data_IF_924225981279
#
_entry.id   IF_924225981279
#
_cell.length_a   1.000
_cell.length_b   1.000
_cell.length_c   1.000
_cell.angle_alpha   90.00
_cell.angle_beta   90.00
_cell.angle_gamma   90.00
#
_symmetry.space_group_name_H-M   'P 1'
#
loop_
_entity.id
_entity.type
_entity.pdbx_description
1 polymer ?
#
# COMPACT_ATOMS: atom_id res chain seq x y z
N UNK A 1 -14.98 -8.38 16.75
CA UNK A 1 -14.82 -6.80 17.32
C UNK A 1 -13.72 -6.56 15.97
N UNK A 2 -13.24 -6.19 15.36
CA UNK A 2 -12.30 -5.95 14.60
C UNK A 2 -11.62 -5.00 15.11
N UNK A 3 -10.02 -4.89 15.63
CA UNK A 3 -9.33 -3.33 16.23
C UNK A 3 -9.24 -2.59 14.68
N UNK A 4 -9.47 -1.41 14.93
CA UNK A 4 -9.75 -0.22 14.48
C UNK A 4 -8.51 0.01 14.47
N UNK A 5 -7.53 0.54 13.12
CA UNK A 5 -6.25 0.42 13.13
C UNK A 5 -6.44 1.47 14.10
N UNK A 6 -5.11 1.51 14.81
CA UNK A 6 -5.27 2.76 16.33
C UNK A 6 -4.72 3.71 15.64
N UNK A 7 -5.22 4.76 15.83
CA UNK A 7 -4.79 6.09 15.61
C UNK A 7 -5.26 7.37 16.49
N UNK A 8 -4.16 8.31 16.40
CA UNK A 8 -4.28 8.88 17.19
C UNK A 8 -4.71 10.52 16.61
N UNK A 9 -4.96 12.01 17.27
CA UNK A 9 -5.42 12.41 16.96
C UNK A 9 -4.07 13.99 16.61
N UNK A 10 -3.68 14.65 15.30
CA UNK A 10 -3.14 15.35 15.17
C UNK A 10 -3.72 16.85 15.25
N UNK A 11 -3.05 17.62 16.63
CA UNK A 11 -3.83 19.12 17.08
C UNK A 11 -3.27 20.20 16.00
N UNK A 12 -4.03 20.73 15.78
CA UNK A 12 -3.49 22.51 15.19
C UNK A 12 -3.60 23.37 15.95
N UNK A 13 -2.74 23.96 15.83
CA UNK A 13 -2.48 25.22 16.79
C UNK A 13 -2.21 26.58 15.31
N UNK A 14 -2.72 27.79 15.48
CA UNK A 14 -2.00 28.85 14.98
C UNK A 14 -1.30 30.25 15.77
N UNK A 15 -0.35 30.28 15.52
CA UNK A 15 -0.03 31.41 16.11
C UNK A 15 0.07 33.04 15.90
N UNK A 16 -1.15 33.78 16.17
CA UNK A 16 -1.48 35.63 15.47
C UNK A 16 0.30 35.89 15.07
N UNK A 17 1.42 36.06 16.22
CA UNK A 17 2.30 36.54 15.92
C UNK A 17 3.50 36.71 15.40
N UNK A 18 3.24 35.24 14.94
CA UNK A 18 4.88 34.66 14.09
C UNK A 18 4.42 33.92 12.92
N UNK A 19 2.29 33.67 12.47
CA UNK A 19 2.09 33.13 11.64
C UNK A 19 1.91 32.02 11.60
N UNK A 20 2.75 31.01 12.14
CA UNK A 20 2.65 29.69 12.36
C UNK A 20 1.70 28.77 12.26
N UNK A 21 1.90 27.33 11.88
CA UNK A 21 1.01 26.74 12.28
C UNK A 21 1.66 25.42 12.67
N UNK A 22 1.42 25.05 14.39
CA UNK A 22 2.37 24.36 15.20
C UNK A 22 0.94 22.99 14.48
N UNK A 23 1.71 21.50 14.41
CA UNK A 23 0.76 20.18 14.63
C UNK A 23 1.67 19.52 15.51
N UNK A 24 1.05 18.53 16.24
CA UNK A 24 1.25 18.19 17.64
C UNK A 24 0.17 16.89 17.61
N UNK A 25 0.90 16.21 18.09
CA UNK A 25 0.21 14.56 18.99
C UNK A 25 -0.33 14.98 20.43
N UNK A 26 0.78 15.52 20.97
CA UNK A 26 0.63 16.05 22.56
C UNK A 26 -0.25 16.74 22.82
N UNK A 27 -1.05 16.37 23.85
CA UNK A 27 -2.60 16.63 23.95
C UNK A 27 -1.52 17.69 25.34
N UNK A 28 -0.48 17.95 26.17
CA UNK A 28 -0.14 18.91 26.59
C UNK A 28 0.49 20.06 26.32
N UNK A 29 1.08 19.82 24.79
CA UNK A 29 1.71 20.94 24.36
C UNK A 29 0.50 21.69 23.47
N UNK A 30 -0.99 21.21 23.47
CA UNK A 30 -1.94 21.54 22.35
C UNK A 30 -2.59 22.32 23.56
N UNK A 31 -2.72 21.81 24.46
CA UNK A 31 -2.83 22.70 26.07
C UNK A 31 -2.59 23.82 26.50
N UNK A 32 -0.83 23.41 26.64
CA UNK A 32 -0.10 24.65 27.38
C UNK A 32 -0.47 25.89 26.46
N UNK A 33 0.44 25.43 25.46
CA UNK A 33 0.56 26.99 24.63
C UNK A 33 0.18 27.96 24.59
N UNK A 34 -1.99 27.78 24.65
CA UNK A 34 -2.75 29.12 24.75
C UNK A 34 -2.93 29.72 26.19
N UNK A 35 -2.16 29.09 27.32
CA UNK A 35 -1.80 29.33 28.20
C UNK A 35 -0.86 30.01 28.71
N UNK A 36 0.27 29.65 27.64
CA UNK A 36 1.52 30.27 28.07
C UNK A 36 1.54 32.22 27.39
N UNK A 37 0.60 31.77 26.23
CA UNK A 37 1.00 33.46 25.41
C UNK A 37 -0.46 33.17 24.79
N UNK A 38 -1.42 34.36 24.79
CA UNK A 38 -2.48 34.91 23.87
C UNK A 38 -2.53 34.72 22.26
N UNK A 39 -1.12 34.24 21.90
CA UNK A 39 -0.75 34.47 20.53
C UNK A 39 -0.91 32.98 19.77
N UNK A 40 -0.97 32.43 20.78
CA UNK A 40 -1.66 30.77 20.19
C UNK A 40 -3.12 30.26 20.54
N UNK A 41 -3.48 30.22 19.57
CA UNK A 41 -5.13 29.80 19.24
C UNK A 41 -4.95 28.47 19.37
N UNK A 42 -5.86 27.52 18.95
CA UNK A 42 -6.02 26.08 19.54
C UNK A 42 -7.33 25.95 17.61
N UNK A 43 -6.76 25.22 16.99
CA UNK A 43 -7.72 25.66 15.78
C UNK A 43 -8.58 23.99 15.71
N UNK A 44 -8.65 23.26 16.57
CA UNK A 44 -8.96 22.15 16.76
C UNK A 44 -8.02 20.66 16.12
N UNK A 45 -8.71 19.32 15.48
CA UNK A 45 -7.95 17.97 14.79
C UNK A 45 -7.76 19.16 13.66
N UNK A 46 -6.61 18.68 13.01
CA UNK A 46 -5.93 19.30 11.71
C UNK A 46 -6.29 17.26 10.67
N UNK A 47 -5.82 16.40 11.56
CA UNK A 47 -5.76 15.29 10.50
C UNK A 47 -5.67 13.85 11.82
N UNK A 48 -6.44 12.45 11.60
CA UNK A 48 -5.59 11.81 12.38
C UNK A 48 -4.61 10.88 11.75
N UNK A 49 -3.64 10.54 12.41
CA UNK A 49 -2.52 10.12 12.27
C UNK A 49 -2.49 8.44 12.74
N UNK A 50 -1.68 7.45 12.27
CA UNK A 50 -1.45 5.93 12.83
C UNK A 50 -0.30 6.04 14.04
N UNK A 51 -0.45 5.57 14.78
CA UNK A 51 0.32 4.97 15.94
C UNK A 51 1.71 4.57 15.71
N UNK A 52 1.57 3.91 14.24
CA UNK A 52 3.46 3.57 13.69
C UNK A 52 3.19 3.47 12.32
N UNK A 53 4.30 3.25 11.32
CA UNK A 53 4.46 3.63 10.03
C UNK A 53 5.45 4.40 9.58
N UNK A 54 5.86 5.12 8.65
CA UNK A 54 6.43 6.08 8.06
C UNK A 54 6.54 6.93 8.91
N UNK A 55 7.78 7.72 9.47
CA UNK A 55 7.93 8.31 10.52
C UNK A 55 7.91 10.00 10.07
N UNK A 56 7.04 10.88 10.09
CA UNK A 56 7.56 12.68 10.51
C UNK A 56 7.68 13.45 11.59
N UNK A 57 8.96 13.92 10.90
CA UNK A 57 9.80 14.48 12.17
C UNK A 57 9.62 15.93 12.11
N UNK A 58 9.89 16.40 13.73
CA UNK A 58 9.66 18.00 13.52
C UNK A 58 11.06 18.26 13.88
N UNK A 59 11.50 19.69 13.08
CA UNK A 59 12.35 19.85 13.03
C UNK A 59 12.13 21.79 13.34
N UNK A 60 12.82 22.70 14.34
CA UNK A 60 12.78 24.23 14.67
C UNK A 60 13.98 24.91 14.43
N UNK A 61 13.26 25.93 13.89
CA UNK A 61 14.35 27.71 13.85
C UNK A 61 14.78 28.15 14.57
N UNK A 62 15.08 28.37 15.60
CA UNK A 62 15.62 29.11 16.66
C UNK A 62 15.41 30.86 16.13
N UNK A 63 15.56 30.71 15.26
CA UNK A 63 16.41 32.19 14.74
C UNK A 63 14.74 32.91 14.00
N UNK A 64 13.81 31.76 13.79
CA UNK A 64 12.49 32.37 13.08
C UNK A 64 11.78 31.93 13.98
N UNK A 65 11.59 30.68 14.79
CA UNK A 65 10.56 30.54 15.57
C UNK A 65 9.73 29.66 14.64
N UNK A 66 10.32 28.93 13.37
CA UNK A 66 9.26 28.13 12.78
C UNK A 66 9.27 26.72 13.18
N UNK A 67 8.32 25.96 12.52
CA UNK A 67 8.63 24.64 12.72
C UNK A 67 8.63 23.94 11.22
N UNK A 68 9.24 23.07 10.92
CA UNK A 68 8.53 22.50 9.80
C UNK A 68 8.94 20.79 9.56
N UNK A 69 7.60 20.20 9.64
CA UNK A 69 7.39 18.72 9.07
C UNK A 69 7.69 17.74 8.03
N UNK A 70 8.68 16.65 7.99
CA UNK A 70 9.54 16.11 6.88
C UNK A 70 9.74 14.42 7.55
N UNK A 71 9.27 13.72 5.92
CA UNK A 71 9.61 12.61 5.74
C UNK A 71 11.26 12.08 5.59
N UNK A 72 11.90 13.04 5.01
CA UNK A 72 13.48 13.22 4.89
C UNK A 72 14.14 13.21 5.87
N UNK A 73 14.94 12.28 6.11
CA UNK A 73 15.73 12.10 7.29
C UNK A 73 17.09 13.08 6.81
N UNK A 74 16.90 12.97 5.24
CA UNK A 74 18.23 13.86 5.12
C UNK A 74 18.26 15.04 5.03
N UNK A 75 16.91 16.14 5.16
CA UNK A 75 16.03 17.60 4.88
C UNK A 75 16.82 17.53 6.91
N UNK A 76 16.09 17.13 7.55
CA UNK A 76 16.33 17.04 8.57
C UNK A 76 18.01 16.84 9.58
N UNK A 77 18.45 16.03 8.63
CA UNK A 77 20.11 16.16 8.68
C UNK A 77 20.89 17.84 8.39
N UNK A 78 20.47 17.97 7.26
CA UNK A 78 21.05 19.20 6.41
C UNK A 78 20.75 20.39 7.53
N UNK A 79 19.17 20.34 7.69
CA UNK A 79 18.97 21.59 8.68
C UNK A 79 19.19 22.07 10.16
N UNK A 80 19.62 20.66 10.75
CA UNK A 80 20.22 20.77 11.85
C UNK A 80 21.71 20.85 11.76
N UNK A 81 22.46 20.08 10.81
CA UNK A 81 24.01 20.03 10.98
C UNK A 81 24.76 21.81 10.01
N UNK A 82 23.79 22.27 9.35
CA UNK A 82 23.85 22.95 7.89
C UNK A 82 23.46 24.08 8.33
N UNK A 83 22.20 24.56 9.06
CA UNK A 83 21.33 25.52 8.94
C UNK A 83 21.23 25.67 10.63
N UNK A 84 21.91 25.14 11.74
CA UNK A 84 21.54 25.67 12.59
C UNK A 84 20.17 25.23 13.31
N UNK A 85 19.15 24.23 12.49
CA UNK A 85 17.99 24.35 13.38
C UNK A 85 18.09 22.96 14.62
N UNK A 86 16.93 23.17 15.08
CA UNK A 86 17.06 21.65 16.43
C UNK A 86 15.90 20.55 15.73
N UNK A 87 16.42 19.33 15.71
CA UNK A 87 15.67 18.31 15.71
C UNK A 87 14.78 17.97 17.09
N UNK A 88 13.57 17.77 16.93
CA UNK A 88 12.75 17.48 18.14
C UNK A 88 12.24 16.49 18.11
N UNK A 89 12.69 15.44 17.13
CA UNK A 89 12.33 13.95 16.95
C UNK A 89 11.17 13.84 16.35
N UNK A 90 10.74 12.87 16.42
CA UNK A 90 9.21 12.17 15.56
C UNK A 90 8.12 12.54 16.29
N UNK A 91 7.37 13.52 15.28
CA UNK A 91 5.80 14.59 15.54
C UNK A 91 5.24 13.41 15.94
N UNK A 92 4.94 12.64 14.99
CA UNK A 92 4.07 11.57 14.55
C UNK A 92 4.24 10.18 12.88
N UNK A 93 3.20 9.81 12.72
CA UNK A 93 3.64 8.54 11.78
C UNK A 93 2.18 9.16 10.33
N UNK A 94 2.98 8.93 9.33
CA UNK A 94 2.33 9.15 8.57
C UNK A 94 1.32 7.96 7.67
N UNK A 95 0.26 8.21 7.55
CA UNK A 95 -0.79 7.36 6.67
C UNK A 95 0.00 6.76 5.29
N UNK A 96 -1.03 5.74 4.76
CA UNK A 96 -0.61 5.23 3.04
C UNK A 96 -0.90 6.23 2.26
N UNK A 97 -0.54 6.14 1.11
CA UNK A 97 -0.67 7.08 -0.13
C UNK A 97 -1.98 6.46 0.17
N UNK A 98 -2.83 5.72 0.41
CA UNK A 98 -4.48 5.37 -0.08
C UNK A 98 -5.22 6.53 0.79
N UNK A 99 -4.55 7.14 1.99
CA UNK A 99 -5.45 8.14 2.79
C UNK A 99 -5.35 9.51 2.05
N UNK A 100 -5.68 10.86 2.87
CA UNK A 100 -5.73 12.44 2.64
C UNK A 100 -3.84 12.58 2.08
N UNK A 101 -3.98 12.82 0.98
CA UNK A 101 -2.45 13.62 0.81
C UNK A 101 -2.67 15.06 1.95
N UNK A 102 -1.15 15.17 2.17
CA UNK A 102 -1.05 16.71 2.93
C UNK A 102 -0.18 17.32 2.03
N UNK A 103 -0.39 18.61 1.38
CA UNK A 103 0.43 19.03 0.79
C UNK A 103 1.53 19.98 1.42
N UNK A 104 2.74 20.26 1.30
CA UNK A 104 3.52 21.47 1.60
C UNK A 104 3.41 22.73 0.97
N UNK A 105 3.45 23.97 1.21
CA UNK A 105 3.71 25.07 0.57
C UNK A 105 4.74 26.25 1.35
N UNK A 106 5.19 26.53 0.16
CA UNK A 106 6.86 27.36 1.19
C UNK A 106 6.15 28.81 0.38
N UNK A 107 5.74 30.02 1.31
CA UNK A 107 5.93 31.31 0.86
C UNK A 107 6.98 31.84 1.00
N UNK A 108 7.49 32.13 -0.13
CA UNK A 108 8.77 33.03 -0.70
C UNK A 108 8.80 34.60 -0.06
N UNK A 109 7.54 34.98 0.24
CA UNK A 109 7.03 36.36 0.82
C UNK A 109 7.01 36.86 2.20
N UNK A 110 6.89 34.95 2.83
CA UNK A 110 6.21 35.93 4.34
C UNK A 110 7.45 35.76 5.39
N UNK A 111 9.30 35.49 5.14
CA UNK A 111 9.88 35.44 6.00
C UNK A 111 9.38 34.27 7.18
N UNK A 112 8.82 35.21 7.73
CA UNK A 112 8.34 33.93 9.28
C UNK A 112 7.04 33.53 8.54
N UNK A 113 7.29 32.26 9.61
CA UNK A 113 6.21 31.42 9.11
C UNK A 113 5.94 31.20 7.44
N UNK A 114 6.98 30.46 7.19
CA UNK A 114 7.18 30.81 5.21
C UNK A 114 6.26 29.15 5.16
N UNK A 115 6.02 28.23 5.78
CA UNK A 115 5.59 27.05 5.29
C UNK A 115 4.15 26.60 5.85
N UNK A 116 3.62 25.92 4.96
CA UNK A 116 1.76 25.69 5.10
C UNK A 116 1.66 24.14 4.79
N UNK A 117 1.14 23.52 5.76
CA UNK A 117 0.35 22.13 5.69
C UNK A 117 -0.60 22.18 4.92
N UNK A 118 -1.39 21.67 4.19
CA UNK A 118 -3.24 21.62 4.54
C UNK A 118 -3.20 20.14 3.26
N UNK A 119 -4.45 19.38 4.05
CA UNK A 119 -5.28 18.34 3.34
C UNK A 119 -6.52 19.09 2.11
N UNK A 120 -6.56 20.70 2.14
CA UNK A 120 -7.66 20.65 1.69
C UNK A 120 -6.85 21.16 0.20
N UNK A 121 -7.42 20.88 -0.76
CA UNK A 121 -7.23 20.93 -2.12
C UNK A 121 -7.26 22.39 -3.02
N UNK A 122 -8.40 22.93 -2.54
CA UNK A 122 -9.19 24.08 -2.34
C UNK A 122 -7.74 25.75 -1.73
N UNK A 123 -7.77 24.98 -0.92
CA UNK A 123 -6.56 26.44 0.24
C UNK A 123 -5.25 26.05 -1.02
N UNK A 124 -4.84 24.56 -1.21
CA UNK A 124 -3.77 24.81 -1.62
C UNK A 124 -3.72 24.92 -3.36
N UNK A 125 -4.61 24.99 -3.74
CA UNK A 125 -5.09 25.91 -5.18
C UNK A 125 -5.12 27.16 -4.92
N UNK A 126 -5.70 27.78 -4.15
CA UNK A 126 -5.55 29.41 -3.68
C UNK A 126 -4.65 29.98 -3.46
N UNK A 127 -3.70 29.36 -2.57
CA UNK A 127 -2.33 29.98 -1.98
C UNK A 127 -1.25 29.94 -3.06
N UNK A 128 -1.08 28.42 -4.24
CA UNK A 128 -0.87 28.81 -5.20
C UNK A 128 -1.13 29.49 -6.01
N UNK A 129 -2.02 30.01 -6.54
CA UNK A 129 -2.59 31.23 -7.23
C UNK A 129 -1.94 32.59 -6.70
N UNK A 130 -1.94 32.67 -4.99
CA UNK A 130 -1.40 33.28 -4.90
C UNK A 130 0.07 33.67 -4.57
N UNK A 131 0.68 32.72 -5.20
CA UNK A 131 2.01 33.03 -5.12
C UNK A 131 3.22 32.20 -4.48
N UNK A 132 2.38 31.24 -4.05
CA UNK A 132 3.21 30.42 -2.98
C UNK A 132 3.68 29.19 -3.75
N UNK A 133 4.63 28.78 -3.54
CA UNK A 133 5.38 27.41 -4.47
C UNK A 133 4.90 26.47 -3.60
N UNK A 134 4.23 25.18 -4.36
CA UNK A 134 3.36 24.07 -3.97
C UNK A 134 4.82 23.14 -3.95
N UNK A 135 5.20 22.43 -2.94
CA UNK A 135 6.39 21.41 -2.80
C UNK A 135 6.56 20.31 -2.90
N UNK A 136 5.16 20.24 -2.90
CA UNK A 136 4.63 18.67 -3.32
C UNK A 136 3.83 17.37 -2.12
N UNK A 137 3.70 16.67 -2.15
CA UNK A 137 3.29 16.03 -0.79
C UNK A 137 4.26 15.39 0.20
N UNK A 138 4.15 15.80 1.60
CA UNK A 138 4.46 16.21 2.67
C UNK A 138 4.60 14.91 3.33
N UNK A 139 3.34 14.17 3.27
CA UNK A 139 2.70 13.10 3.68
C UNK A 139 1.59 12.44 3.56
N UNK A 140 0.82 11.59 4.22
CA UNK A 140 -0.60 11.31 4.19
C UNK A 140 -1.02 11.03 5.61
N UNK A 141 -2.19 11.53 5.28
CA UNK A 141 -3.22 11.41 6.89
C UNK A 141 -4.77 10.76 7.08
N UNK A 142 -4.69 10.12 7.72
CA UNK A 142 -6.32 9.86 7.78
C UNK A 142 -7.44 11.02 7.74
N UNK A 143 -8.79 10.06 8.06
CA UNK A 143 -9.35 11.20 8.58
C UNK A 143 -9.69 12.41 9.92
N UNK A 144 -10.41 13.15 9.86
CA UNK A 144 -10.14 13.64 11.28
C UNK A 144 -10.88 12.83 12.22
N UNK A 145 -11.65 11.92 12.19
CA UNK A 145 -12.18 11.07 12.97
C UNK A 145 -11.42 9.03 12.96
N UNK A 146 -10.60 9.31 12.38
CA UNK A 146 -9.91 8.29 12.70
C UNK A 146 -9.29 7.19 11.60
N UNK A 147 -10.97 7.48 10.72
CA UNK A 147 -11.01 6.51 9.70
C UNK A 147 -9.84 6.28 8.31
N UNK A 148 -9.51 5.29 7.71
CA UNK A 148 -8.46 4.56 6.73
C UNK A 148 -9.77 4.81 5.57
N UNK A 149 -9.51 5.10 4.61
CA UNK A 149 -10.65 4.68 3.51
C UNK A 149 -10.67 3.00 3.64
N UNK A 150 -12.31 2.97 4.17
CA UNK A 150 -12.06 1.59 4.83
C UNK A 150 -12.13 0.55 3.94
N UNK A 151 -11.18 -0.47 4.88
CA UNK A 151 -11.23 -1.55 4.27
C UNK A 151 -12.11 -2.83 3.40
N UNK A 152 -13.18 -1.52 3.32
CA UNK A 152 -14.54 -2.43 3.11
C UNK A 152 -15.50 -1.36 2.23
N UNK A 153 -15.47 -0.60 0.90
CA UNK A 153 -15.55 0.04 0.39
C UNK A 153 -17.05 -0.72 -0.26
N UNK A 154 -17.84 -0.24 -0.33
CA UNK A 154 -19.32 -0.62 -0.79
C UNK A 154 -18.97 -0.90 -2.46
N UNK A 155 -19.25 -2.23 -2.84
CA UNK A 155 -19.02 -2.61 -4.09
C UNK A 155 -20.19 -2.06 -4.79
N UNK A 156 -20.46 -1.81 -5.95
CA UNK A 156 -21.20 -1.60 -6.61
C UNK A 156 -21.02 -1.51 -8.67
N UNK A 157 -21.66 -1.57 -9.46
CA UNK A 157 -21.72 -2.00 -10.41
C UNK A 157 -21.65 -4.02 -10.68
N UNK A 158 -21.51 -4.24 -12.22
CA UNK A 158 -20.93 -5.28 -12.19
C UNK A 158 -19.51 -6.04 -12.67
N UNK A 159 -18.74 -7.14 -11.72
CA UNK A 159 -17.69 -7.13 -11.65
C UNK A 159 -17.19 -7.03 -13.44
N UNK A 160 -16.07 -5.88 -13.51
CA UNK A 160 -15.21 -5.62 -14.74
C UNK A 160 -14.71 -6.54 -14.96
N UNK A 161 -13.49 -7.02 -13.98
CA UNK A 161 -12.34 -7.66 -14.19
C UNK A 161 -12.77 -8.94 -12.84
N UNK A 162 -12.73 -10.24 -12.98
CA UNK A 162 -11.88 -11.06 -12.41
C UNK A 162 -11.50 -12.45 -12.20
N UNK A 163 -10.14 -13.16 -11.76
CA UNK A 163 -9.82 -14.35 -11.48
C UNK A 163 -10.43 -14.79 -10.59
N UNK A 164 -10.71 -16.03 -10.95
CA UNK A 164 -11.21 -16.86 -8.99
C UNK A 164 -10.85 -18.78 -9.41
N UNK A 165 -10.53 -19.09 -8.14
CA UNK A 165 -10.40 -20.32 -8.52
C UNK A 165 -10.14 -21.37 -7.26
N UNK A 166 -9.72 -22.80 -7.64
CA UNK A 166 -9.56 -23.40 -6.20
C UNK A 166 -7.81 -23.38 -5.65
N UNK A 167 -7.63 -23.03 -4.77
CA UNK A 167 -6.02 -22.64 -4.12
C UNK A 167 -5.62 -23.64 -3.02
N UNK A 168 -4.78 -24.01 -3.05
CA UNK A 168 -4.33 -24.98 -1.77
C UNK A 168 -2.72 -25.10 -1.71
N UNK A 169 -1.98 -24.32 -0.40
CA UNK A 169 -0.99 -24.00 -0.35
C UNK A 169 -0.63 -25.15 0.74
N UNK A 170 0.82 -25.67 0.39
CA UNK A 170 1.75 -26.00 1.20
C UNK A 170 3.60 -25.36 1.23
N UNK A 171 4.44 -25.24 1.88
CA UNK A 171 5.44 -25.13 1.93
C UNK A 171 5.97 -25.58 2.97
N UNK A 172 7.50 -24.90 3.00
CA UNK A 172 8.51 -25.26 4.23
C UNK A 172 9.30 -24.11 4.46
N UNK A 173 9.76 -23.72 5.44
CA UNK A 173 10.88 -22.81 5.88
C UNK A 173 10.57 -21.26 6.60
N UNK A 174 11.09 -20.01 5.95
CA UNK A 174 10.56 -18.60 6.39
C UNK A 174 8.91 -17.98 6.03
N UNK A 175 9.11 -18.50 4.89
CA UNK A 175 7.52 -18.10 4.20
C UNK A 175 7.48 -18.56 2.50
N UNK A 176 6.25 -18.61 1.94
CA UNK A 176 5.43 -18.94 0.76
C UNK A 176 4.40 -18.25 0.36
N UNK A 177 3.81 -18.49 -0.34
CA UNK A 177 2.46 -17.97 -1.35
C UNK A 177 1.85 -18.70 -2.40
N UNK A 178 0.18 -18.36 -2.50
CA UNK A 178 -0.27 -18.65 -3.52
C UNK A 178 -1.27 -17.90 -3.68
N UNK A 179 -0.97 -16.88 -4.54
CA UNK A 179 -2.08 -15.69 -5.15
C UNK A 179 -2.53 -15.71 -6.40
N UNK A 180 -3.60 -14.97 -7.04
CA UNK A 180 -4.04 -14.66 -7.94
C UNK A 180 -3.80 -12.90 -7.88
N UNK A 181 -3.27 -12.77 -8.88
CA UNK A 181 -3.08 -11.32 -9.44
C UNK A 181 -4.14 -10.22 -10.69
N UNK A 182 -4.52 -9.21 -10.35
CA UNK A 182 -4.52 -8.21 -11.17
C UNK A 182 -4.03 -6.83 -11.53
N UNK A 183 -3.21 -6.83 -12.96
CA UNK A 183 -2.25 -5.98 -13.43
C UNK A 183 -2.98 -5.59 -14.38
N UNK A 184 -2.56 -3.71 -14.39
CA UNK A 184 -2.59 -3.35 -15.69
C UNK A 184 -1.39 -2.96 -16.42
N UNK A 185 -1.22 -1.79 -16.85
CA UNK A 185 0.09 -1.30 -17.65
C UNK A 185 0.87 -0.17 -16.35
N UNK A 186 2.37 -0.47 -16.38
CA UNK A 186 2.59 0.36 -15.33
C UNK A 186 2.74 -0.23 -13.94
N UNK A 187 3.56 0.14 -13.10
CA UNK A 187 3.65 -0.63 -11.45
C UNK A 187 2.13 -0.37 -10.90
N UNK A 188 1.63 -1.35 -11.51
CA UNK A 188 -0.34 -0.73 -11.18
C UNK A 188 -0.84 -2.53 -10.99
N UNK A 189 -0.75 -3.44 -10.13
CA UNK A 189 -1.15 -4.84 -9.58
C UNK A 189 -1.71 -4.50 -8.07
N UNK A 190 -2.19 -5.88 -8.17
CA UNK A 190 -3.17 -6.59 -6.95
C UNK A 190 -3.26 -8.02 -6.96
N UNK A 191 -2.71 -8.17 -6.30
CA UNK A 191 -2.91 -10.06 -5.92
C UNK A 191 -3.76 -10.00 -4.68
N UNK A 192 -4.17 -11.20 -4.61
CA UNK A 192 -4.72 -11.97 -3.07
C UNK A 192 -5.03 -13.25 -2.89
N UNK A 193 -4.58 -13.98 -2.06
CA UNK A 193 -4.66 -15.53 -1.78
C UNK A 193 -4.30 -15.85 -0.36
N UNK A 194 -2.99 -16.60 -0.56
CA UNK A 194 -2.82 -17.18 1.26
C UNK A 194 -1.11 -16.94 1.04
N UNK A 195 -1.06 -16.74 1.72
CA UNK A 195 0.44 -16.29 2.56
C UNK A 195 0.49 -16.80 3.85
N UNK A 196 2.23 -17.36 4.11
CA UNK A 196 2.85 -17.57 5.27
C UNK A 196 4.09 -16.73 5.18
N UNK A 197 4.26 -15.97 6.51
CA UNK A 197 5.32 -15.22 6.52
C UNK A 197 6.01 -14.80 7.67
N UNK A 198 7.69 -15.56 8.27
CA UNK A 198 8.06 -15.41 9.32
C UNK A 198 7.99 -13.67 9.62
N UNK A 199 8.47 -12.96 8.88
CA UNK A 199 9.13 -12.10 9.11
C UNK A 199 8.28 -10.75 8.49
N UNK A 200 6.95 -10.52 8.24
CA UNK A 200 6.13 -10.28 7.80
C UNK A 200 5.74 -8.38 9.08
N UNK A 201 7.01 -7.80 8.80
CA UNK A 201 6.71 -6.53 9.86
C UNK A 201 5.83 -5.38 9.62
N UNK A 202 5.23 -5.57 7.72
CA UNK A 202 4.57 -4.28 7.15
C UNK A 202 2.87 -4.34 7.72
N UNK A 203 2.58 -4.30 9.13
CA UNK A 203 1.26 -4.03 9.27
C UNK A 203 -0.41 -5.06 9.05
N UNK A 204 -0.36 -6.68 10.11
CA UNK A 204 -0.97 -6.29 10.75
C UNK A 204 -1.03 -7.41 12.14
N UNK A 205 -1.17 -7.03 13.22
CA UNK A 205 -0.53 -7.59 14.17
C UNK A 205 -1.22 -8.89 14.34
N UNK A 206 0.44 -9.88 15.17
CA UNK A 206 -0.12 -11.11 14.87
C UNK A 206 0.20 -12.40 14.49
N UNK A 207 0.17 -12.11 12.77
CA UNK A 207 0.37 -12.95 11.54
C UNK A 207 1.25 -13.27 11.34
N UNK A 208 2.54 -13.20 11.87
CA UNK A 208 4.27 -13.47 11.68
C UNK A 208 3.83 -15.26 11.57
N UNK A 209 4.25 -15.71 10.60
CA UNK A 209 4.61 -17.16 10.42
C UNK A 209 3.22 -18.19 10.61
N UNK A 210 1.81 -17.25 10.99
CA UNK A 210 0.61 -18.18 10.50
C UNK A 210 0.16 -17.83 9.32
N UNK A 211 -0.84 -18.74 8.67
CA UNK A 211 -1.66 -18.37 7.45
C UNK A 211 -2.51 -17.16 7.55
N UNK A 212 -2.53 -16.97 6.38
CA UNK A 212 -3.64 -15.40 6.28
C UNK A 212 -4.06 -15.23 4.88
N UNK A 213 -5.34 -14.78 4.68
CA UNK A 213 -5.07 -14.47 3.07
C UNK A 213 -4.48 -13.28 3.17
N UNK A 214 -4.20 -12.71 2.17
CA UNK A 214 -3.38 -11.52 2.13
C UNK A 214 -3.74 -10.67 0.65
N UNK A 215 -4.02 -9.56 0.52
CA UNK A 215 -3.89 -8.88 -0.33
C UNK A 215 -2.27 -7.72 -0.48
N UNK A 216 -1.67 -7.90 -1.58
CA UNK A 216 -0.84 -6.85 -1.58
C UNK A 216 -1.20 -5.97 -2.89
N UNK A 217 -1.69 -4.86 -2.92
CA UNK A 217 -1.58 -3.63 -3.81
C UNK A 217 -0.73 -2.48 -4.57
N UNK A 218 0.35 -2.94 -5.72
CA UNK A 218 0.95 -2.10 -5.53
C UNK A 218 0.72 -0.97 -6.81
N UNK A 219 0.98 0.21 -6.68
CA UNK A 219 0.73 1.04 -7.07
C UNK A 219 2.02 2.44 -7.60
N UNK A 220 2.53 2.34 -8.43
CA UNK A 220 4.04 3.15 -8.29
C UNK A 220 4.61 2.18 -7.63
N UNK A 221 5.57 3.14 -6.75
CA UNK A 221 6.73 3.09 -5.94
C UNK A 221 5.83 2.33 -4.66
N UNK A 222 4.57 2.38 -4.39
CA UNK A 222 3.78 1.75 -3.57
C UNK A 222 3.05 0.40 -2.87
N UNK A 223 3.42 -0.07 -2.04
CA UNK A 223 3.20 -1.37 -1.60
C UNK A 223 2.43 -1.34 -0.67
N UNK A 224 1.03 -2.01 -0.63
CA UNK A 224 0.49 -1.96 0.78
C UNK A 224 -0.38 -3.41 1.12
N UNK A 225 -0.04 -4.13 1.80
CA UNK A 225 -0.20 -5.27 2.41
C UNK A 225 -1.43 -5.33 3.45
N UNK A 226 -2.57 -6.32 3.06
CA UNK A 226 -3.53 -6.17 4.21
C UNK A 226 -3.47 -7.72 4.10
N UNK A 227 -3.88 -8.17 5.71
CA UNK A 227 -4.52 -9.49 5.86
C UNK A 227 -6.00 -9.55 6.03
N UNK A 228 -6.91 -10.94 5.60
CA UNK A 228 -7.99 -10.34 6.15
C UNK A 228 -8.55 -12.19 7.06
N UNK A 229 -9.34 -11.97 7.90
CA UNK A 229 -9.83 -13.26 8.46
C UNK A 229 -11.13 -13.42 7.72
N UNK A 230 -11.61 -14.80 7.72
CA UNK A 230 -10.72 -15.63 9.12
C UNK A 230 -9.37 -16.06 8.14
N UNK A 231 -8.68 -16.89 9.97
CA UNK A 231 -7.00 -17.09 9.51
C UNK A 231 -7.18 -18.40 7.86
N UNK A 232 -6.19 -18.05 7.21
CA UNK A 232 -6.26 -19.01 5.80
C UNK A 232 -5.96 -20.27 6.54
N UNK A 233 -6.62 -21.81 5.92
CA UNK A 233 -5.76 -23.32 6.19
C UNK A 233 -5.35 -23.81 5.07
N UNK A 234 -3.95 -24.04 5.64
CA UNK A 234 -2.79 -24.47 4.54
C UNK A 234 -3.06 -26.09 4.62
N UNK A 235 -3.02 -26.62 3.47
CA UNK A 235 -3.09 -27.80 2.58
C UNK A 235 -4.43 -28.24 2.74
N UNK A 236 -5.51 -27.23 2.41
CA UNK A 236 -7.22 -27.25 2.23
C UNK A 236 -7.43 -26.96 0.83
N UNK A 237 -8.14 -26.99 -0.04
CA UNK A 237 -8.55 -26.22 -1.36
C UNK A 237 -9.19 -25.44 -0.62
N UNK A 238 -9.43 -24.32 -1.14
CA UNK A 238 -10.34 -23.35 -0.80
C UNK A 238 -10.37 -22.23 -1.90
N UNK A 239 -11.58 -22.08 -2.38
CA UNK A 239 -11.96 -20.69 -3.51
C UNK A 239 -11.72 -20.04 -3.39
N UNK A 240 -11.06 -18.97 -4.08
CA UNK A 240 -10.19 -17.75 -3.89
C UNK A 240 -10.40 -16.70 -5.01
N UNK A 241 -11.00 -15.54 -4.68
CA UNK A 241 -11.63 -14.53 -6.25
C UNK A 241 -11.02 -13.39 -5.96
N UNK A 242 -10.64 -12.71 -6.99
CA UNK A 242 -10.54 -10.99 -6.65
C UNK A 242 -11.56 -10.65 -7.95
N UNK A 243 -12.16 -9.40 -7.83
CA UNK A 243 -13.03 -8.89 -8.69
C UNK A 243 -12.58 -7.26 -8.76
N UNK A 244 -12.77 -6.75 -9.89
CA UNK A 244 -12.72 -5.26 -10.46
C UNK A 244 -13.86 -5.06 -10.31
N UNK A 245 -14.36 -3.88 -9.94
CA UNK A 245 -15.29 -3.38 -10.18
C UNK A 245 -14.93 -1.90 -10.35
N UNK A 246 -15.51 -1.47 -11.79
CA UNK A 246 -15.37 0.11 -12.39
C UNK A 246 -15.62 0.99 -11.71
N UNK A 247 -17.43 0.85 -11.31
CA UNK A 247 -18.17 1.67 -10.90
C UNK A 247 -17.87 2.27 -9.90
N UNK A 248 -17.52 1.80 -8.43
CA UNK A 248 -16.99 1.88 -7.53
C UNK A 248 -15.09 2.06 -7.39
N UNK A 249 -14.35 1.72 -8.51
CA UNK A 249 -13.08 1.88 -8.48
C UNK A 249 -12.29 1.36 -7.32
N UNK A 250 -13.17 0.11 -7.11
CA UNK A 250 -12.89 -0.71 -5.96
C UNK A 250 -12.08 -2.20 -6.83
N UNK A 251 -11.42 -3.42 -5.68
CA UNK A 251 -11.40 -4.25 -6.07
C UNK A 251 -12.05 -5.02 -4.77
N UNK A 252 -12.61 -6.14 -4.85
CA UNK A 252 -13.32 -7.06 -4.23
C UNK A 252 -12.67 -8.59 -4.23
N UNK A 253 -12.45 -9.07 -2.67
CA UNK A 253 -11.58 -10.33 -2.26
C UNK A 253 -12.78 -11.28 -1.62
N UNK A 254 -12.20 -12.12 -2.34
CA UNK A 254 -13.54 -13.12 -1.98
C UNK A 254 -13.11 -14.56 -1.53
N UNK A 255 -13.76 -15.29 -0.55
CA UNK A 255 -12.99 -16.60 -0.12
C UNK A 255 -14.38 -17.40 -0.14
N UNK A 256 -14.66 -18.87 -0.79
CA UNK A 256 -15.64 -19.60 -0.75
C UNK A 256 -16.89 -18.44 -1.00
N UNK A 257 -16.49 -17.68 -1.96
CA UNK A 257 -17.74 -16.69 -2.73
C UNK A 257 -18.00 -15.83 -1.74
N UNK A 258 -17.39 -16.02 -0.44
CA UNK A 258 -18.11 -14.38 0.45
C UNK A 258 -16.97 -13.66 0.14
N UNK A 259 -17.48 -11.96 0.63
CA UNK A 259 -16.43 -10.78 0.40
C UNK A 259 -16.06 -10.73 1.45
N UNK A 260 -14.14 -10.94 1.80
CA UNK A 260 -13.44 -10.31 2.70
C UNK A 260 -12.99 -9.08 2.99
N UNK A 261 -13.27 -8.65 2.01
CA UNK A 261 -12.56 -6.90 2.02
C UNK A 261 -12.19 -6.85 0.66
N UNK A 262 -12.23 -5.33 0.75
CA UNK A 262 -11.74 -4.22 -0.87
C UNK A 262 -10.73 -3.73 -0.32
N UNK A 263 -10.64 -3.43 -1.59
CA UNK A 263 -8.77 -2.54 -1.87
C UNK A 263 -9.64 -1.24 -2.96
N UNK A 264 -9.30 -0.35 -2.66
CA UNK A 264 -8.78 1.18 -3.81
C UNK A 264 -7.71 0.39 -4.73
N UNK A 265 -8.89 1.14 -5.71
CA UNK A 265 -7.95 0.60 -7.33
C UNK A 265 -8.91 1.81 -8.45
N UNK A 266 -7.77 2.86 -7.93
CA UNK A 266 -9.00 4.14 -9.07
C UNK A 266 -8.13 4.25 -10.40
N UNK A 267 -6.88 3.78 -10.59
CA UNK A 267 -6.35 3.68 -11.86
C UNK A 267 -6.14 2.85 -12.66
N UNK A 268 -7.09 1.51 -12.31
CA UNK A 268 -6.96 0.53 -13.26
C UNK A 268 -7.58 0.76 -14.38
N UNK A 269 -8.53 1.37 -14.85
CA UNK A 269 -9.40 1.96 -15.94
C UNK A 269 -8.60 2.72 -16.57
N UNK A 270 -7.27 3.60 -16.40
CA UNK A 270 -6.15 4.18 -17.04
C UNK A 270 -5.63 3.25 -17.54
N UNK A 271 -4.69 2.20 -16.94
CA UNK A 271 -4.24 1.57 -17.02
C UNK A 271 -3.96 0.27 -17.78
N UNK A 272 -4.83 0.07 -18.72
CA UNK A 272 -5.23 -0.79 -19.48
C UNK A 272 -3.98 -1.57 -20.41
N UNK A 273 -3.53 -2.80 -20.74
CA UNK A 273 -2.75 -2.93 -21.49
C UNK A 273 -3.37 -3.13 -22.64
N UNK A 274 -3.09 -2.38 -23.57
CA UNK A 274 -3.29 -1.76 -25.21
C UNK A 274 -2.93 -3.26 -25.92
N UNK A 275 -3.51 -3.91 -26.70
CA UNK A 275 -3.63 -4.87 -27.27
C UNK A 275 -4.29 -4.88 -28.45
N UNK A 276 -3.61 -5.96 -29.80
CA UNK A 276 -4.74 -5.30 -31.15
C UNK A 276 -6.19 -5.34 -30.88
N UNK A 277 -6.54 -6.09 -29.85
CA UNK A 277 -7.94 -6.50 -29.98
C UNK A 277 -8.95 -5.91 -29.05
N UNK A 278 -7.96 -4.75 -27.67
CA UNK A 278 -8.48 -4.24 -27.44
C UNK A 278 -7.41 -3.76 -25.74
N UNK A 279 -8.36 -2.92 -25.21
CA UNK A 279 -7.60 -2.64 -23.63
C UNK A 279 -7.79 -3.71 -22.32
N UNK A 280 -6.98 -4.04 -22.22
CA UNK A 280 -7.22 -4.94 -21.50
C UNK A 280 -6.47 -4.91 -19.69
N UNK A 281 -7.02 -5.48 -18.79
CA UNK A 281 -6.30 -6.20 -17.58
C UNK A 281 -5.49 -7.66 -17.31
N UNK A 282 -4.75 -7.91 -17.04
CA UNK A 282 -4.01 -8.99 -17.22
C UNK A 282 -4.30 -9.74 -15.93
N UNK A 283 -4.60 -10.89 -15.67
CA UNK A 283 -4.64 -11.84 -14.54
C UNK A 283 -3.00 -12.72 -14.67
N UNK A 284 -2.64 -12.51 -13.32
CA UNK A 284 -1.91 -14.03 -12.93
C UNK A 284 -2.33 -15.20 -12.29
N UNK A 285 -1.43 -16.21 -12.48
CA UNK A 285 -1.39 -17.18 -11.10
C UNK A 285 0.04 -16.96 -10.74
N UNK A 286 0.17 -16.93 -9.21
CA UNK A 286 1.31 -16.89 -8.69
C UNK A 286 1.60 -17.85 -7.19
N UNK A 287 3.22 -18.34 -7.21
CA UNK A 287 3.64 -18.96 -6.28
C UNK A 287 5.29 -18.53 -5.91
N UNK A 288 5.15 -18.41 -4.70
CA UNK A 288 6.65 -18.10 -4.10
C UNK A 288 7.19 -18.74 -3.01
N UNK A 289 8.61 -18.68 -2.88
CA UNK A 289 8.77 -18.96 -1.56
C UNK A 289 10.43 -17.50 -1.31
N UNK A 290 10.10 -17.85 0.12
CA UNK A 290 10.79 -16.18 0.72
C UNK A 290 11.93 -16.04 0.44
N UNK A 291 13.07 -16.57 1.26
CA UNK A 291 14.42 -16.48 0.28
C UNK A 291 14.61 -18.33 0.20
N UNK A 292 16.06 -17.93 0.05
CA UNK A 292 16.86 -19.25 -0.39
C UNK A 292 16.88 -20.27 0.60
N UNK A 293 16.40 -21.46 0.13
CA UNK A 293 15.85 -22.70 0.73
C UNK A 293 15.15 -22.76 1.29
N UNK A 294 13.64 -22.15 1.41
CA UNK A 294 12.18 -22.07 1.32
C UNK A 294 11.78 -22.69 0.04
N UNK A 295 10.40 -23.66 0.64
CA UNK A 295 9.98 -24.43 -0.34
C UNK A 295 8.78 -23.82 -0.48
N UNK A 296 8.28 -23.72 -1.60
CA UNK A 296 6.48 -23.59 -1.78
C UNK A 296 5.42 -24.63 -2.91
N UNK A 297 4.56 -25.40 -2.55
CA UNK A 297 3.70 -26.06 -3.14
C UNK A 297 2.43 -25.51 -3.27
N UNK A 298 2.46 -24.37 -4.40
CA UNK A 298 0.96 -23.94 -4.68
C UNK A 298 0.59 -24.67 -5.89
N UNK A 299 -0.68 -24.72 -5.55
CA UNK A 299 -1.81 -25.73 -6.45
C UNK A 299 -2.71 -25.10 -6.60
N UNK A 300 -3.36 -25.20 -8.05
CA UNK A 300 -4.50 -24.03 -8.58
C UNK A 300 -5.27 -25.14 -9.38
N UNK A 301 -6.92 -24.90 -9.02
CA UNK A 301 -7.65 -25.99 -9.85
C UNK A 301 -8.77 -25.11 -10.15
N UNK A 302 -9.61 -25.48 -11.36
CA UNK A 302 -10.37 -25.12 -11.95
C UNK A 302 -10.26 -23.30 -11.90
N UNK A 303 -9.12 -22.34 -12.19
CA UNK A 303 -8.90 -21.40 -12.15
C UNK A 303 -9.94 -20.29 -13.81
N UNK A 304 -10.63 -19.65 -13.20
CA UNK A 304 -11.52 -18.65 -14.39
C UNK A 304 -10.70 -17.49 -14.46
N UNK A 305 -11.80 -16.69 -15.37
CA UNK A 305 -11.13 -15.33 -16.04
C UNK A 305 -12.85 -15.03 -16.62
N UNK A 306 -13.02 -13.52 -16.28
CA UNK A 306 -14.18 -12.85 -16.81
C UNK A 306 -13.97 -12.58 -18.46
N UNK A 307 -12.73 -13.19 -19.41
CA UNK A 307 -13.08 -13.47 -20.40
C UNK A 307 -11.60 -14.60 -20.88
N UNK A 308 -12.80 -15.14 -21.90
CA UNK A 308 -11.60 -16.49 -22.61
C UNK A 308 -10.95 -15.61 -23.32
N UNK A 309 -9.70 -16.68 -23.22
CA UNK A 309 -8.29 -16.35 -24.26
C UNK A 309 -6.99 -16.81 -23.48
N UNK A 310 -6.76 -17.78 -22.54
CA UNK A 310 -4.94 -17.85 -22.34
C UNK A 310 -4.16 -17.66 -23.31
N UNK A 311 -3.19 -16.59 -23.19
CA UNK A 311 -2.15 -16.84 -23.90
C UNK A 311 -1.26 -17.08 -22.97
N UNK A 312 -0.30 -18.55 -22.98
CA UNK A 312 0.85 -18.97 -22.69
C UNK A 312 1.65 -17.47 -22.66
N UNK A 313 2.16 -16.82 -21.67
CA UNK A 313 3.44 -16.43 -21.57
C UNK A 313 4.08 -17.34 -21.33
N UNK A 314 4.76 -18.46 -22.57
CA UNK A 314 5.76 -19.48 -22.40
C UNK A 314 7.43 -18.56 -21.99
N UNK A 315 7.77 -18.52 -21.15
CA UNK A 315 8.73 -18.64 -20.99
C UNK A 315 9.69 -19.60 -20.96
N UNK A 316 10.31 -19.89 -21.55
CA UNK A 316 11.10 -21.01 -22.14
C UNK A 316 12.23 -21.78 -21.35
N UNK A 317 12.18 -21.29 -20.06
CA UNK A 317 13.09 -21.62 -18.96
C UNK A 317 11.97 -21.68 -17.65
N UNK A 318 10.67 -22.51 -17.23
CA UNK A 318 10.03 -22.96 -16.01
C UNK A 318 11.19 -23.28 -15.41
N UNK A 319 11.94 -22.15 -14.96
CA UNK A 319 12.54 -22.33 -13.19
C UNK A 319 13.07 -20.51 -13.14
N UNK A 320 11.98 -20.17 -12.47
CA UNK A 320 12.27 -18.76 -11.55
C UNK A 320 12.60 -18.86 -10.73
N UNK A 321 14.46 -18.76 -10.23
CA UNK A 321 15.09 -18.99 -9.00
C UNK A 321 14.79 -20.38 -8.34
N UNK A 322 14.60 -21.47 -8.78
CA UNK A 322 14.22 -22.79 -8.26
C UNK A 322 13.03 -23.14 -8.44
N UNK A 323 12.05 -22.19 -8.85
CA UNK A 323 10.29 -22.46 -8.96
C UNK A 323 10.15 -23.47 -10.13
N UNK A 324 9.22 -23.70 -10.25
CA UNK A 324 8.69 -24.37 -11.29
C UNK A 324 7.27 -24.04 -11.64
N UNK A 325 6.86 -23.59 -12.46
CA UNK A 325 5.41 -22.92 -12.86
C UNK A 325 5.19 -24.18 -13.64
N UNK A 326 4.35 -24.66 -13.77
CA UNK A 326 3.23 -25.46 -14.95
C UNK A 326 2.14 -25.48 -14.92
N UNK A 327 0.93 -25.38 -16.51
CA UNK A 327 -0.28 -25.47 -16.41
C UNK A 327 -0.30 -27.20 -16.81
N UNK A 328 -0.73 -27.79 -16.20
CA UNK A 328 -1.19 -29.07 -15.57
C UNK A 328 -2.11 -29.62 -16.65
N UNK A 329 -3.62 -29.37 -16.69
CA UNK A 329 -4.56 -29.28 -17.53
C UNK A 329 -5.74 -28.00 -17.51
N UNK A 330 -6.26 -27.94 -18.66
CA UNK A 330 -7.59 -27.68 -19.14
C UNK A 330 -7.34 -27.25 -20.37
N UNK A 331 -8.90 -26.58 -20.82
CA UNK A 331 -9.57 -25.45 -21.68
C UNK A 331 -9.10 -24.06 -21.08
N UNK A 332 -9.76 -23.18 -22.04
CA UNK A 332 -9.25 -21.63 -21.86
C UNK A 332 -10.17 -21.16 -21.07
N UNK A 333 -11.16 -22.00 -20.53
CA UNK A 333 -12.66 -21.66 -19.95
C UNK A 333 -12.65 -22.56 -18.30
N UNK A 334 -11.40 -23.17 -18.21
CA UNK A 334 -11.11 -23.82 -16.62
C UNK A 334 -9.70 -24.74 -16.87
N UNK A 335 -8.76 -23.76 -16.29
CA UNK A 335 -7.26 -24.82 -16.19
C UNK A 335 -6.73 -24.68 -14.87
N UNK A 336 -5.86 -25.98 -14.57
CA UNK A 336 -5.26 -25.91 -13.62
C UNK A 336 -3.48 -25.72 -12.98
N UNK A 337 -3.21 -25.41 -12.29
CA UNK A 337 -1.73 -24.97 -12.35
C UNK A 337 -1.26 -25.48 -11.11
N UNK A 338 0.08 -25.36 -11.39
CA UNK A 338 1.54 -25.71 -10.25
C UNK A 338 2.48 -24.72 -10.17
N UNK A 339 2.75 -24.13 -9.24
CA UNK A 339 4.46 -24.09 -8.73
C UNK A 339 4.94 -24.20 -7.79
N UNK A 340 5.78 -25.26 -7.89
CA UNK A 340 6.49 -25.77 -7.05
C UNK A 340 8.10 -25.64 -7.33
N UNK A 341 8.63 -25.27 -5.87
CA UNK A 341 10.37 -25.60 -6.26
C UNK A 341 10.59 -25.31 -4.45
N UNK A 342 12.10 -25.05 -4.78
CA UNK A 342 12.25 -24.63 -3.26
C UNK A 342 13.65 -23.59 -4.25
N UNK A 343 13.61 -22.88 -3.59
CA UNK A 343 13.90 -20.96 -3.66
C UNK A 343 15.47 -20.90 -3.75
N UNK A 344 16.35 -20.34 -5.07
CA UNK A 344 17.92 -20.42 -5.21
C UNK A 344 17.93 -18.61 -5.59
N UNK A 345 17.01 -18.13 -4.77
CA UNK A 345 17.46 -16.40 -4.84
C UNK A 345 18.99 -15.92 -4.00
N UNK A 346 19.67 -15.27 -4.61
CA UNK A 346 20.85 -14.97 -4.16
C UNK A 346 21.07 -15.09 -2.74
N UNK A 347 21.66 -15.15 -1.51
CA UNK A 347 21.93 -15.05 -0.50
C UNK A 347 21.95 -13.81 -0.03
N UNK A 348 21.05 -13.56 1.10
CA UNK A 348 20.66 -12.15 1.90
C UNK A 348 19.31 -11.19 0.70
N UNK A 349 18.54 -11.83 -0.15
CA UNK A 349 17.63 -11.29 -0.75
C UNK A 349 16.68 -12.36 -0.44
N UNK A 350 15.51 -11.60 -0.41
CA UNK A 350 13.84 -12.15 -0.38
C UNK A 350 13.20 -11.73 -1.61
N UNK A 351 12.15 -12.65 -1.75
CA UNK A 351 11.39 -12.35 -2.56
C UNK A 351 10.12 -10.92 -3.02
N UNK A 352 10.84 -9.81 -1.73
CA UNK A 352 10.66 -8.50 -1.57
C UNK A 352 11.33 -7.80 -2.77
N UNK A 353 12.85 -8.00 -2.15
CA UNK A 353 14.48 -7.25 -2.27
C UNK A 353 14.81 -7.62 -3.78
N UNK A 354 14.79 -8.28 -4.70
CA UNK A 354 15.14 -9.57 -5.47
C UNK A 354 14.91 -8.97 -6.82
N UNK A 355 15.40 -7.65 -6.94
CA UNK A 355 15.31 -6.44 -8.22
C UNK A 355 15.43 -6.99 -9.85
N UNK A 356 15.85 -8.53 -9.97
CA UNK A 356 15.13 -9.24 -11.09
C UNK A 356 14.03 -9.77 -11.29
N UNK A 357 13.14 -9.86 -10.49
CA UNK A 357 11.55 -9.83 -10.28
C UNK A 357 11.05 -8.46 -10.87
N UNK A 358 11.18 -8.25 -12.13
CA UNK A 358 10.73 -7.19 -13.72
C UNK A 358 9.20 -7.25 -13.65
N UNK A 359 8.62 -6.12 -13.86
CA UNK A 359 7.07 -6.10 -13.89
C UNK A 359 7.05 -7.29 -15.59
N UNK A 360 5.68 -7.25 -15.26
CA UNK A 360 4.37 -6.88 -14.26
C UNK A 360 4.17 -6.92 -12.70
N UNK A 361 5.32 -8.71 -12.44
CA UNK A 361 5.27 -8.45 -10.95
C UNK A 361 6.47 -7.34 -10.30
N UNK A 362 5.87 -6.74 -9.11
CA UNK A 362 6.49 -6.95 -7.85
C UNK A 362 6.47 -8.10 -7.37
N UNK A 363 7.65 -8.38 -6.98
CA UNK A 363 8.33 -9.28 -5.70
C UNK A 363 8.59 -11.04 -6.14
N UNK A 364 9.42 -11.01 -6.95
CA UNK A 364 10.18 -12.55 -6.59
C UNK A 364 9.05 -13.68 -6.57
N UNK A 365 8.10 -13.61 -7.26
CA UNK A 365 7.14 -14.94 -7.63
C UNK A 365 7.39 -15.73 -8.90
N UNK A 366 7.21 -16.95 -9.42
CA UNK A 366 7.06 -17.88 -10.23
C UNK A 366 5.68 -17.53 -10.55
N UNK A 367 5.30 -17.43 -11.73
CA UNK A 367 4.02 -16.79 -12.00
C UNK A 367 3.57 -17.34 -13.58
N UNK A 368 2.58 -18.43 -13.68
CA UNK A 368 1.97 -18.16 -14.75
C UNK A 368 0.86 -17.25 -15.63
N UNK A 369 0.48 -16.22 -16.40
CA UNK A 369 0.10 -15.41 -16.86
C UNK A 369 -0.94 -15.92 -17.76
N UNK A 370 -2.53 -15.47 -17.51
CA UNK A 370 -3.76 -15.25 -17.41
C UNK A 370 -4.69 -14.28 -18.04
N UNK A 371 -4.92 -14.43 -19.43
CA UNK A 371 -5.85 -13.05 -20.09
C UNK A 371 -7.25 -12.42 -18.96
N UNK A 372 -7.08 -11.36 -19.29
CA UNK A 372 -8.34 -10.76 -18.89
C UNK A 372 -8.62 -9.35 -19.50
N UNK A 373 -10.25 -9.24 -19.59
CA UNK A 373 -11.38 -8.15 -20.41
C UNK A 373 -10.26 -6.93 -20.01
#
# INVERSE_FOLDING_TARGET
>A
MADSPQSQPIYRLYNTRNMEHLHTADVNEKNRLPKLSKDWKYEGIAWAAPVSGDTVFRVYNPKSGEHLYTKDSYEVKVLTSKHGWRAEGIAFYSATNRDKPVYRLYNPAAGIGAHHSTMDTYEKKVLVSRGWKYEGISWYALPKDGSSPALNLPLSGPKTAFISGNVKLTGAGTGYQAKFTLNGTGEHAISFGVQVDKESSFHAGSAAGKPVYMSENINGSSHVYTSYGPPAVLNQWTKIEIAYYEASKAVGFYVNGSLVGTAYAPDFDKNYVATSWGNHLIANVGGSARIRGDSVNAQFSDVQTSEKGMTLWNDTDNNWVGLTAKWLNGNIDSSDFSIIGTSQLPVGLNWDTYWKAGLPTADGVAQVSVRIP
#
